data_IF_661153755786
#
_entry.id   IF_661153755786
#
_cell.length_a   1.000
_cell.length_b   1.000
_cell.length_c   1.000
_cell.angle_alpha   90.00
_cell.angle_beta   90.00
_cell.angle_gamma   90.00
#
_symmetry.space_group_name_H-M   'P 1'
#
loop_
_entity.id
_entity.type
_entity.pdbx_description
1 polymer ?
#
# COMPACT_ATOMS: atom_id res chain seq x y z
N UNK A 1 -1.09 -0.83 -18.18
CA UNK A 1 -0.33 -1.72 -19.33
C UNK A 1 0.87 -2.83 -18.90
N UNK A 2 1.58 -2.13 -18.25
CA UNK A 2 2.96 -2.69 -17.52
C UNK A 2 2.86 -4.16 -17.28
N UNK A 3 1.25 -4.64 -16.23
CA UNK A 3 1.42 -5.74 -15.80
C UNK A 3 0.16 -6.49 -15.78
N UNK A 4 -0.09 -5.93 -17.11
CA UNK A 4 -1.82 -6.70 -17.60
C UNK A 4 -1.30 -7.74 -17.97
N UNK A 5 -0.23 -8.34 -18.69
CA UNK A 5 0.05 -9.59 -19.40
C UNK A 5 0.31 -10.55 -18.62
N UNK A 6 0.76 -10.49 -17.48
CA UNK A 6 0.62 -11.37 -16.46
C UNK A 6 -0.72 -12.06 -15.60
N UNK A 7 -1.40 -10.80 -15.76
CA UNK A 7 -2.81 -11.35 -15.05
C UNK A 7 -3.64 -12.12 -16.25
N UNK A 8 -4.00 -11.81 -17.41
CA UNK A 8 -4.12 -12.40 -18.48
C UNK A 8 -3.61 -13.61 -19.06
N UNK A 9 -2.67 -13.65 -18.83
CA UNK A 9 -1.25 -15.15 -19.09
C UNK A 9 -1.50 -15.63 -18.33
N UNK A 10 -1.46 -17.32 -18.08
CA UNK A 10 -1.03 -17.80 -16.91
C UNK A 10 0.26 -18.26 -16.80
N UNK A 11 0.56 -17.18 -16.36
CA UNK A 11 2.24 -17.16 -16.65
C UNK A 11 2.66 -17.44 -14.32
N UNK A 12 2.49 -18.27 -14.38
CA UNK A 12 3.02 -19.13 -12.92
C UNK A 12 4.37 -18.44 -12.69
N UNK A 13 4.87 -17.98 -11.82
CA UNK A 13 6.01 -17.99 -10.99
C UNK A 13 6.34 -19.29 -9.93
N UNK A 14 7.96 -19.44 -9.63
CA UNK A 14 8.27 -20.64 -9.26
C UNK A 14 7.40 -21.12 -7.40
N UNK A 15 6.96 -19.54 -6.85
CA UNK A 15 6.33 -19.48 -5.77
C UNK A 15 5.13 -19.69 -6.05
N UNK A 16 4.38 -19.47 -7.39
CA UNK A 16 2.77 -19.72 -7.45
C UNK A 16 2.50 -20.81 -8.16
N UNK A 17 3.42 -21.43 -9.10
CA UNK A 17 3.48 -22.99 -8.70
C UNK A 17 3.26 -23.53 -7.42
N UNK A 18 3.64 -23.83 -6.28
CA UNK A 18 3.95 -23.80 -4.99
C UNK A 18 2.32 -23.67 -4.36
N UNK A 19 1.80 -22.32 -4.30
CA UNK A 19 0.24 -22.37 -3.59
C UNK A 19 -0.41 -21.73 -4.29
N UNK A 20 -0.40 -22.31 -5.70
CA UNK A 20 -1.44 -21.46 -6.42
C UNK A 20 -2.84 -22.79 -6.10
N UNK A 21 -2.50 -24.10 -6.20
CA UNK A 21 -3.86 -25.48 -5.46
C UNK A 21 -4.16 -24.85 -4.05
N UNK A 22 -2.91 -24.94 -3.28
CA UNK A 22 -3.08 -25.07 -1.73
C UNK A 22 -2.25 -24.47 -0.63
N UNK A 23 -2.96 -22.82 -0.79
CA UNK A 23 -1.86 -21.91 0.37
C UNK A 23 -1.74 -22.42 1.73
N UNK A 24 -0.39 -23.01 1.91
CA UNK A 24 -0.37 -23.36 3.38
C UNK A 24 -0.34 -22.16 3.93
N UNK A 25 -1.51 -22.58 4.68
CA UNK A 25 -2.07 -22.01 6.07
C UNK A 25 -1.15 -21.59 7.46
N UNK A 26 -0.60 -22.67 7.63
CA UNK A 26 0.47 -23.06 8.79
C UNK A 26 1.46 -21.95 8.36
N UNK A 27 2.16 -22.32 7.59
CA UNK A 27 3.05 -21.57 6.96
C UNK A 27 2.85 -20.14 7.02
N UNK A 28 1.89 -19.70 6.26
CA UNK A 28 1.55 -18.04 6.30
C UNK A 28 1.79 -17.64 7.80
N UNK A 29 1.03 -18.51 8.47
CA UNK A 29 0.64 -17.86 10.12
C UNK A 29 2.30 -17.92 10.19
N UNK A 30 3.13 -18.94 10.53
CA UNK A 30 4.07 -18.99 10.79
C UNK A 30 4.95 -17.69 10.44
N UNK A 31 4.98 -16.80 9.53
CA UNK A 31 5.61 -15.72 8.61
C UNK A 31 4.95 -14.59 9.29
N UNK A 32 3.75 -14.72 9.99
CA UNK A 32 3.49 -13.47 11.14
C UNK A 32 2.31 -13.27 10.17
N UNK A 33 1.71 -13.64 9.00
CA UNK A 33 1.18 -13.37 7.62
C UNK A 33 -0.93 -13.86 8.00
N UNK A 34 -0.93 -13.78 9.48
CA UNK A 34 -2.03 -14.19 9.74
C UNK A 34 -3.78 -13.15 9.51
N UNK A 35 -3.34 -12.20 8.50
CA UNK A 35 -4.40 -11.85 8.21
C UNK A 35 -4.92 -12.25 6.56
N UNK A 36 -3.72 -13.02 6.02
CA UNK A 36 -4.09 -13.49 4.65
C UNK A 36 -5.29 -14.50 5.00
N UNK A 37 -4.94 -15.69 5.26
CA UNK A 37 -6.30 -16.33 5.48
C UNK A 37 -7.28 -15.82 5.49
N UNK A 38 -7.41 -14.83 6.50
CA UNK A 38 -9.42 -14.32 6.31
C UNK A 38 -9.46 -13.17 5.05
N UNK A 39 -8.01 -13.00 4.37
CA UNK A 39 -8.62 -11.92 3.29
C UNK A 39 -8.98 -12.54 2.29
N UNK A 40 -8.03 -13.95 2.06
CA UNK A 40 -8.84 -15.04 1.21
C UNK A 40 -9.80 -15.54 0.99
N UNK A 41 -10.26 -16.00 2.45
CA UNK A 41 -11.56 -16.75 2.59
C UNK A 41 -12.63 -15.41 2.49
N UNK A 42 -12.62 -14.26 2.61
CA UNK A 42 -13.65 -13.06 2.50
C UNK A 42 -14.00 -12.54 1.17
N UNK A 43 -12.69 -12.15 0.62
CA UNK A 43 -12.32 -11.18 -0.69
C UNK A 43 -12.77 -12.40 -1.71
N UNK A 44 -12.00 -13.74 -2.12
CA UNK A 44 -11.85 -14.59 -3.73
C UNK A 44 -11.72 -15.69 -3.60
N UNK A 45 -12.39 -16.35 -2.22
CA UNK A 45 -12.16 -17.60 -1.65
C UNK A 45 -10.97 -18.48 -1.56
N UNK A 46 -10.37 -19.16 -1.19
CA UNK A 46 -9.01 -19.88 -1.91
C UNK A 46 -8.26 -19.91 -3.20
N UNK A 47 -8.84 -19.45 -3.94
CA UNK A 47 -8.48 -19.27 -5.30
C UNK A 47 -8.29 -18.00 -5.87
N UNK A 48 -6.43 -18.54 -6.59
CA UNK A 48 -5.56 -17.44 -7.01
C UNK A 48 -5.60 -17.33 -8.70
N UNK A 49 -7.12 -17.22 -8.98
CA UNK A 49 -7.48 -16.72 -10.53
C UNK A 49 -6.59 -15.51 -10.74
N UNK A 50 -5.86 -16.03 -11.77
CA UNK A 50 -4.64 -14.68 -12.14
C UNK A 50 -5.84 -13.34 -12.48
N UNK A 51 -6.40 -13.03 -13.22
CA UNK A 51 -7.72 -11.79 -13.77
C UNK A 51 -7.86 -11.23 -12.52
N UNK A 52 -8.74 -12.45 -11.63
CA UNK A 52 -9.06 -11.35 -10.15
C UNK A 52 -8.08 -11.09 -9.20
N UNK A 53 -6.93 -11.51 -9.21
CA UNK A 53 -5.46 -11.45 -8.29
C UNK A 53 -5.31 -9.59 -8.82
N UNK A 54 -5.20 -9.85 -10.33
CA UNK A 54 -4.73 -8.62 -11.06
C UNK A 54 -5.63 -7.54 -10.95
N UNK A 55 -7.28 -7.41 -11.20
CA UNK A 55 -8.30 -6.57 -10.72
C UNK A 55 -8.15 -5.92 -9.17
N UNK A 56 -8.05 -6.80 -8.67
CA UNK A 56 -7.85 -6.26 -6.86
C UNK A 56 -6.46 -5.64 -6.86
N UNK A 57 -5.38 -6.20 -7.10
CA UNK A 57 -4.54 -5.25 -7.22
C UNK A 57 -4.02 -4.00 -8.20
N UNK A 58 -5.13 -4.25 -8.99
CA UNK A 58 -4.62 -2.19 -9.50
C UNK A 58 -5.91 -1.37 -9.05
N UNK A 59 -6.58 -1.94 -8.23
CA UNK A 59 -7.61 -1.42 -7.60
C UNK A 59 -6.69 -0.52 -6.08
N UNK A 60 -6.32 -1.25 -5.21
CA UNK A 60 -5.53 -0.98 -3.96
C UNK A 60 -4.33 -0.13 -4.43
N UNK A 61 -3.96 -0.62 -5.94
CA UNK A 61 -2.67 0.14 -6.24
C UNK A 61 -3.42 2.15 -6.60
N UNK A 62 -4.29 1.96 -6.98
CA UNK A 62 -5.08 3.39 -7.46
C UNK A 62 -5.34 4.04 -6.15
N UNK A 63 -5.94 3.31 -5.48
CA UNK A 63 -6.48 3.44 -3.88
C UNK A 63 -4.75 4.07 -3.15
N UNK A 64 -3.95 3.61 -3.30
CA UNK A 64 -2.75 3.55 -2.99
C UNK A 64 -2.05 4.93 -3.46
N UNK A 65 -2.36 5.24 -4.69
CA UNK A 65 -1.82 6.56 -5.33
C UNK A 65 -2.24 7.39 -4.99
N UNK A 66 -3.97 7.36 -5.05
CA UNK A 66 -5.06 8.32 -4.48
C UNK A 66 -4.68 8.89 -2.85
N UNK A 67 -4.32 7.81 -1.97
CA UNK A 67 -4.34 8.27 -0.79
C UNK A 67 -2.92 8.85 -0.22
N UNK A 68 -1.50 8.49 -1.03
CA UNK A 68 -0.43 9.30 -1.09
C UNK A 68 -0.76 11.24 -1.64
N UNK A 69 -1.71 10.94 -2.90
CA UNK A 69 -1.50 12.69 -3.12
C UNK A 69 -2.46 12.94 -2.21
N UNK A 70 -3.32 12.74 -1.85
CA UNK A 70 -4.41 13.35 -1.07
C UNK A 70 -3.49 13.97 0.51
N UNK A 71 -2.75 12.78 0.94
CA UNK A 71 -1.92 13.11 2.00
C UNK A 71 -0.77 14.48 1.81
N UNK A 72 -0.26 14.22 0.84
CA UNK A 72 0.67 15.47 0.31
C UNK A 72 -0.20 16.53 -0.24
N UNK A 73 -0.88 16.56 -0.79
CA UNK A 73 -2.04 17.87 -1.05
C UNK A 73 -1.33 17.67 -2.63
N UNK A 74 -1.41 16.65 -3.19
CA UNK A 74 -1.11 16.66 -4.40
C UNK A 74 -1.93 16.89 -5.87
N UNK A 75 -2.25 17.78 -6.22
CA UNK A 75 -3.11 18.38 -7.06
C UNK A 75 -3.20 18.19 -8.69
N UNK A 76 -1.87 18.52 -9.43
CA UNK A 76 -1.87 18.80 -10.49
C UNK A 76 -1.82 17.56 -11.13
N UNK A 77 -2.35 17.21 -12.34
CA UNK A 77 -2.77 15.80 -12.85
C UNK A 77 -0.86 14.92 -13.70
N UNK A 78 -0.17 16.37 -13.95
CA UNK A 78 1.05 15.55 -14.09
C UNK A 78 1.26 15.11 -12.94
N UNK A 79 1.13 15.43 -11.68
CA UNK A 79 2.70 15.01 -10.52
C UNK A 79 1.73 13.55 -10.36
N UNK A 80 0.39 13.71 -10.18
CA UNK A 80 -0.80 12.15 -10.14
C UNK A 80 -0.10 11.36 -11.30
N UNK A 81 -0.20 11.63 -12.32
CA UNK A 81 0.50 10.56 -13.18
C UNK A 81 2.05 10.33 -12.96
N UNK A 82 3.08 11.19 -12.82
CA UNK A 82 4.77 10.70 -12.17
C UNK A 82 4.30 10.11 -11.04
N UNK A 83 3.77 9.98 -10.28
CA UNK A 83 3.56 9.08 -8.96
C UNK A 83 3.05 8.12 -9.00
N UNK A 84 1.64 8.17 -9.99
CA UNK A 84 1.13 6.79 -10.44
C UNK A 84 2.36 5.57 -11.22
N UNK A 85 3.38 6.56 -12.25
CA UNK A 85 4.54 5.89 -13.15
C UNK A 85 5.43 5.53 -11.98
N UNK A 86 5.85 6.11 -11.23
CA UNK A 86 7.17 5.78 -9.53
C UNK A 86 6.90 4.48 -8.85
N UNK A 87 5.29 4.44 -8.39
CA UNK A 87 5.21 3.23 -7.73
C UNK A 87 4.58 2.25 -8.34
N UNK A 88 3.59 1.91 -9.63
CA UNK A 88 3.77 1.27 -10.37
C UNK A 88 5.16 0.82 -11.49
N UNK A 89 5.77 1.26 -11.63
CA UNK A 89 7.74 1.23 -12.68
C UNK A 89 8.55 0.95 -11.17
N UNK A 90 8.25 0.90 -9.96
CA UNK A 90 9.21 0.81 -9.28
C UNK A 90 9.55 -0.70 -9.08
N UNK A 91 11.16 -0.35 -8.85
CA UNK A 91 11.45 -2.18 -8.96
C UNK A 91 11.45 -2.89 -7.48
N UNK A 92 10.92 -2.34 -6.33
CA UNK A 92 10.41 -3.33 -5.19
C UNK A 92 8.63 -3.86 -6.07
N UNK A 93 7.94 -2.98 -6.31
CA UNK A 93 7.26 -3.70 -7.04
C UNK A 93 6.62 -4.45 -8.32
N UNK A 94 7.69 -4.57 -9.24
CA UNK A 94 8.07 -5.10 -10.39
C UNK A 94 8.76 -6.71 -9.65
N UNK A 95 9.72 -6.47 -8.96
CA UNK A 95 9.53 -8.14 -8.41
C UNK A 95 9.11 -8.34 -7.44
N UNK A 96 8.00 -7.72 -6.51
CA UNK A 96 6.69 -8.55 -5.73
C UNK A 96 5.76 -9.18 -7.05
N UNK A 97 5.67 -8.33 -8.27
CA UNK A 97 4.85 -8.57 -9.06
C UNK A 97 4.93 -10.20 -9.89
N UNK A 98 6.27 -9.95 -10.05
CA UNK A 98 7.18 -11.58 -10.56
C UNK A 98 7.50 -12.58 -9.97
N UNK A 99 7.53 -12.26 -8.26
CA UNK A 99 7.99 -13.11 -7.68
C UNK A 99 6.29 -13.84 -7.64
N UNK A 100 5.18 -12.97 -6.61
CA UNK A 100 4.25 -13.32 -5.87
C UNK A 100 2.83 -13.00 -6.48
N UNK A 101 2.94 -13.36 -8.06
CA UNK A 101 1.79 -12.92 -8.41
C UNK A 101 0.29 -13.22 -8.14
N UNK A 102 0.50 -14.71 -7.85
CA UNK A 102 -0.53 -15.53 -6.80
C UNK A 102 -1.12 -14.29 -5.93
N UNK A 103 -0.72 -13.98 -5.13
CA UNK A 103 -0.83 -12.90 -3.76
C UNK A 103 -0.93 -11.67 -4.12
N UNK A 104 -0.35 -10.83 -5.20
CA UNK A 104 -0.32 -9.93 -4.97
C UNK A 104 -1.45 -8.86 -4.76
N UNK A 105 -2.47 -9.24 -4.72
CA UNK A 105 -4.03 -8.45 -4.34
C UNK A 105 -3.69 -7.95 -2.88
N UNK A 106 -3.04 -9.34 -1.93
CA UNK A 106 -2.65 -9.20 -0.96
C UNK A 106 -1.70 -8.10 -0.15
N UNK A 107 -1.15 -7.66 -0.58
CA UNK A 107 0.35 -7.14 -0.77
C UNK A 107 0.07 -5.79 -1.30
N UNK A 108 -0.84 -5.63 -1.97
CA UNK A 108 -1.93 -3.84 -2.65
C UNK A 108 -2.02 -3.97 -1.77
N UNK A 109 -3.11 -4.52 -0.84
CA UNK A 109 -4.04 -4.13 0.36
C UNK A 109 -3.36 -3.69 1.21
N UNK A 110 -2.58 -4.44 1.80
CA UNK A 110 -1.59 -3.82 2.73
C UNK A 110 -0.60 -2.62 2.55
N UNK A 111 -0.62 -2.34 1.44
CA UNK A 111 0.27 -1.02 1.15
C UNK A 111 -0.57 0.04 1.57
N UNK A 112 -2.15 -0.08 1.12
CA UNK A 112 -3.09 0.69 0.66
C UNK A 112 -3.67 0.94 2.21
N UNK A 113 -3.73 0.01 3.04
CA UNK A 113 -3.78 -0.08 4.86
C UNK A 113 -3.05 1.22 5.36
N UNK A 114 -1.57 1.00 5.19
CA UNK A 114 -0.65 1.43 5.38
C UNK A 114 -1.12 3.29 5.50
N UNK A 115 -1.31 3.42 4.29
CA UNK A 115 -1.01 4.70 3.69
C UNK A 115 -2.35 5.52 4.10
N UNK A 116 -3.45 4.34 4.14
CA UNK A 116 -4.63 5.00 4.65
C UNK A 116 -4.11 5.33 6.26
N UNK A 117 -3.45 4.14 6.64
CA UNK A 117 -3.44 4.54 8.80
C UNK A 117 -2.76 6.24 8.48
N UNK A 118 -1.65 6.17 7.35
CA UNK A 118 -0.72 7.62 8.11
C UNK A 118 -1.86 8.24 7.71
N UNK A 119 -2.72 8.46 6.74
CA UNK A 119 -3.74 9.84 6.24
C UNK A 119 -4.50 9.75 7.94
N UNK A 120 -5.12 8.97 8.48
CA UNK A 120 -6.71 8.76 9.18
C UNK A 120 -5.38 9.58 10.62
N UNK A 121 -3.88 9.13 10.92
CA UNK A 121 -3.15 9.55 11.88
C UNK A 121 -2.75 11.25 11.55
N UNK A 122 -2.22 11.84 10.46
CA UNK A 122 -1.83 12.73 9.97
C UNK A 122 -3.01 14.01 9.53
N UNK A 123 -3.82 13.42 9.21
CA UNK A 123 -5.36 14.48 8.46
C UNK A 123 -7.00 14.14 9.13
N UNK A 124 -6.84 13.06 10.62
CA UNK A 124 -7.83 12.66 10.64
C UNK A 124 -8.63 14.10 11.86
N UNK A 125 -9.92 14.13 11.77
CA UNK A 125 -10.55 15.47 12.27
C UNK A 125 -10.39 14.90 13.53
N UNK A 126 -10.95 14.05 14.17
CA UNK A 126 -11.06 13.75 15.70
C UNK A 126 -9.94 12.85 15.80
N UNK A 127 -8.91 12.92 16.57
CA UNK A 127 -7.66 12.74 16.98
C UNK A 127 -7.54 11.64 17.80
N UNK A 128 -8.52 10.92 18.50
CA UNK A 128 -8.58 9.53 19.42
C UNK A 128 -9.17 8.84 18.41
N UNK A 129 -10.55 8.72 17.61
CA UNK A 129 -11.28 8.00 16.92
C UNK A 129 -9.85 7.54 15.57
N UNK A 130 -9.29 8.61 15.16
CA UNK A 130 -8.49 8.81 14.01
C UNK A 130 -7.57 7.41 14.16
N UNK A 131 -6.72 7.39 15.60
CA UNK A 131 -5.39 7.56 15.68
C UNK A 131 -5.68 5.66 16.29
N UNK A 132 -6.86 5.07 16.45
CA UNK A 132 -7.50 4.05 17.05
C UNK A 132 -7.45 2.94 15.81
N UNK A 133 -8.18 4.35 14.97
CA UNK A 133 -8.49 3.60 13.20
C UNK A 133 -7.40 3.12 12.81
N UNK A 134 -6.78 4.00 12.94
CA UNK A 134 -4.98 4.03 12.07
C UNK A 134 -4.47 2.50 12.98
N UNK A 135 -4.32 2.54 13.92
CA UNK A 135 -3.86 1.30 14.63
C UNK A 135 -4.64 0.24 14.41
N UNK A 136 -5.86 -0.19 14.24
CA UNK A 136 -6.50 -1.09 13.91
C UNK A 136 -6.09 -1.24 12.42
N UNK A 137 -5.85 -0.40 11.45
CA UNK A 137 -5.24 -0.84 9.87
C UNK A 137 -4.23 -1.16 9.71
N UNK A 138 -3.41 -0.71 11.00
CA UNK A 138 -1.95 -0.95 10.62
C UNK A 138 -1.56 -2.89 11.61
N UNK A 139 -2.42 -2.72 12.13
CA UNK A 139 -2.63 -4.05 12.68
C UNK A 139 -3.22 -5.17 11.55
N UNK A 140 -3.80 -5.11 10.74
CA UNK A 140 -4.23 -5.87 9.94
C UNK A 140 -3.40 -6.00 8.64
N UNK A 141 -2.66 -4.47 8.30
CA UNK A 141 -1.60 -4.44 7.56
C UNK A 141 -0.62 -5.18 7.82
N UNK A 142 -0.33 -5.25 8.79
CA UNK A 142 0.80 -6.15 9.55
C UNK A 142 0.41 -7.67 9.15
N UNK A 143 -0.45 -8.23 9.68
CA UNK A 143 -0.69 -9.08 9.29
C UNK A 143 -1.17 -9.77 8.07
N UNK A 144 -1.16 -8.91 7.10
CA UNK A 144 -1.30 -9.16 5.69
C UNK A 144 0.47 -9.06 4.93
N UNK A 145 0.87 -8.24 5.19
CA UNK A 145 2.48 -7.95 4.47
C UNK A 145 3.25 -7.10 5.44
N UNK A 146 4.27 -8.05 6.66
CA UNK A 146 4.69 -6.62 7.48
C UNK A 146 6.00 -5.97 7.01
N UNK A 147 6.53 -5.85 5.64
CA UNK A 147 7.24 -5.24 5.01
C UNK A 147 7.14 -3.79 5.19
N UNK A 148 5.25 -3.17 4.57
CA UNK A 148 4.82 -2.09 4.67
C UNK A 148 4.84 -1.49 5.30
N UNK A 149 5.06 -1.48 6.71
CA UNK A 149 5.26 -0.96 7.64
C UNK A 149 6.07 0.30 8.01
N UNK A 150 7.07 0.08 7.14
CA UNK A 150 7.51 1.21 6.67
C UNK A 150 7.30 2.33 5.88
N UNK A 151 6.34 1.80 5.05
CA UNK A 151 5.71 2.89 4.10
C UNK A 151 5.11 3.99 4.91
N UNK A 152 4.23 3.31 6.03
CA UNK A 152 3.63 4.12 6.86
C UNK A 152 4.88 4.96 7.73
N UNK A 153 6.03 4.44 8.23
CA UNK A 153 6.78 5.55 9.14
C UNK A 153 7.42 6.36 7.93
N UNK A 154 8.25 5.63 6.68
CA UNK A 154 8.45 6.89 5.35
C UNK A 154 7.41 8.10 5.20
N UNK A 155 6.54 7.68 5.17
CA UNK A 155 5.26 8.85 4.70
C UNK A 155 5.10 10.20 5.56
N UNK A 156 4.97 9.29 7.41
CA UNK A 156 4.76 10.42 8.02
C UNK A 156 5.95 11.21 8.49
N UNK A 157 7.20 10.73 8.43
CA UNK A 157 7.93 11.06 8.37
C UNK A 157 8.25 12.36 7.42
N UNK A 158 7.89 11.80 5.88
CA UNK A 158 7.97 13.16 4.46
C UNK A 158 7.21 14.88 5.02
N UNK A 159 5.39 14.15 5.26
CA UNK A 159 4.99 14.27 6.01
C UNK A 159 5.30 16.02 7.30
N UNK A 160 6.00 15.29 7.85
CA UNK A 160 6.27 16.06 9.02
C UNK A 160 7.28 16.91 8.69
N UNK A 161 8.48 16.45 7.53
CA UNK A 161 9.46 17.23 7.07
C UNK A 161 8.98 18.31 6.66
N UNK A 162 8.01 18.10 5.75
CA UNK A 162 6.98 19.23 4.22
C UNK A 162 6.66 20.32 5.70
N UNK A 163 5.85 19.73 6.50
CA UNK A 163 5.26 20.65 7.74
C UNK A 163 6.13 21.80 7.98
N UNK A 164 7.65 21.34 8.65
CA UNK A 164 8.38 22.36 9.06
C UNK A 164 8.99 23.06 8.37
N UNK A 165 9.39 22.55 7.00
CA UNK A 165 9.85 23.50 5.87
C UNK A 165 9.05 24.70 5.40
N UNK A 166 7.70 24.09 5.67
CA UNK A 166 6.81 25.73 5.56
C UNK A 166 6.39 26.43 6.37
N UNK A 167 6.82 26.31 7.97
CA UNK A 167 6.93 26.95 9.26
C UNK A 167 7.80 28.13 9.20
N UNK A 168 8.72 27.44 8.53
CA UNK A 168 9.99 28.03 8.66
C UNK A 168 9.85 29.55 7.70
N UNK A 169 9.50 28.90 6.36
CA UNK A 169 9.43 29.99 5.60
C UNK A 169 8.55 31.12 5.35
N UNK A 170 7.84 30.78 6.87
CA UNK A 170 6.75 32.07 7.73
C UNK A 170 7.41 32.35 8.21
N UNK A 171 8.33 32.29 9.53
CA UNK A 171 8.90 32.92 10.34
C UNK A 171 10.35 33.91 9.59
N UNK A 172 10.57 33.62 8.66
CA UNK A 172 11.83 34.50 7.92
C UNK A 172 10.81 36.00 7.65
N UNK A 173 10.12 36.24 7.08
CA UNK A 173 9.17 37.77 6.71
C UNK A 173 8.80 38.34 7.93
N UNK A 174 8.75 38.10 9.04
CA UNK A 174 8.52 38.25 10.05
C UNK A 174 9.70 38.93 10.72
N UNK A 175 10.79 38.24 10.55
CA UNK A 175 12.04 38.36 11.45
C UNK A 175 13.28 39.55 10.60
N UNK A 176 12.86 39.63 9.70
CA UNK A 176 13.03 40.70 8.74
C UNK A 176 12.44 42.03 8.65
N UNK A 177 11.20 42.08 8.93
CA UNK A 177 10.09 43.28 9.46
C UNK A 177 10.52 43.83 10.46
N UNK A 178 11.26 43.50 11.17
CA UNK A 178 11.54 44.11 12.27
C UNK A 178 13.12 44.80 12.40
#
# INVERSE_FOLDING_TARGET
LLHGYRYVSLGFSHDSLAFAWQPDLEWQISLGRYMQPFYWWIIRGRIAAPFIVGVLSYGYMVGSVYGVASLLDLKAKTTLFLLAGLMCGSLAFIALDATYSHTADVYMLALMLNIAAAWLCLRGRRRVPSVLAAAVLLVISTGLYQAYLQVFTALTMVWALLRLLKTDDRAIPEAVAR
#
